data_IF_609844027736
#
_entry.id   IF_609844027736
#
_cell.length_a   1.000
_cell.length_b   1.000
_cell.length_c   1.000
_cell.angle_alpha   90.00
_cell.angle_beta   90.00
_cell.angle_gamma   90.00
#
_symmetry.space_group_name_H-M   'P 1'
#
loop_
_entity.id
_entity.type
_entity.pdbx_description
1 polymer ?
#
# COMPACT_ATOMS: atom_id res chain seq x y z
N UNK A 1 -19.53 3.61 -2.11
CA UNK A 1 -19.55 2.44 -3.34
C UNK A 1 -19.74 1.54 -2.76
N UNK A 2 -18.35 0.64 -2.16
CA UNK A 2 -18.39 -0.66 -1.08
C UNK A 2 -18.42 -0.50 0.67
N UNK A 3 -19.13 -1.31 1.01
CA UNK A 3 -19.86 -1.41 2.13
C UNK A 3 -19.36 -2.73 2.47
N UNK A 4 -18.39 -3.11 3.78
CA UNK A 4 -17.85 -4.16 4.29
C UNK A 4 -18.90 -3.91 5.44
N UNK A 5 -19.46 -5.43 6.36
CA UNK A 5 -20.32 -5.22 7.32
C UNK A 5 -19.90 -6.51 8.32
N UNK A 6 -18.94 -6.37 9.12
CA UNK A 6 -18.48 -7.02 10.41
C UNK A 6 -18.07 -8.48 9.77
N UNK A 7 -17.14 -8.77 9.12
CA UNK A 7 -16.59 -9.81 8.00
C UNK A 7 -15.83 -10.63 9.23
N UNK A 8 -15.75 -11.73 9.15
CA UNK A 8 -15.04 -12.74 10.06
C UNK A 8 -15.10 -13.68 9.05
N UNK A 9 -13.60 -14.19 9.34
CA UNK A 9 -12.59 -15.29 7.81
C UNK A 9 -12.20 -16.32 8.87
N UNK A 10 -12.23 -17.53 8.52
CA UNK A 10 -10.92 -18.51 8.18
C UNK A 10 -10.75 -19.84 8.10
N UNK A 11 -9.76 -20.08 7.31
CA UNK A 11 -9.42 -21.29 6.28
C UNK A 11 -9.78 -22.27 6.91
N UNK A 12 -9.27 -22.69 8.34
CA UNK A 12 -9.19 -23.98 9.24
C UNK A 12 -10.72 -23.63 10.86
N UNK A 13 -11.15 -24.58 11.19
CA UNK A 13 -11.28 -24.42 12.42
C UNK A 13 -10.49 -23.71 13.52
N UNK A 14 -10.89 -22.73 14.20
CA UNK A 14 -10.16 -22.38 15.21
C UNK A 14 -8.87 -21.81 14.66
N UNK A 15 -8.75 -21.42 13.30
CA UNK A 15 -7.73 -20.46 12.83
C UNK A 15 -8.65 -19.17 12.15
N UNK A 16 -8.64 -18.11 13.09
CA UNK A 16 -9.44 -17.10 12.46
C UNK A 16 -8.35 -16.18 11.72
N UNK A 17 -8.38 -15.41 10.55
CA UNK A 17 -7.64 -14.56 9.78
C UNK A 17 -8.26 -12.99 9.93
N UNK A 18 -9.70 -13.11 10.21
CA UNK A 18 -10.18 -12.04 9.99
C UNK A 18 -11.49 -11.61 10.55
N UNK A 19 -11.31 -10.80 11.78
CA UNK A 19 -12.41 -10.55 12.82
C UNK A 19 -12.61 -9.19 13.24
N UNK A 20 -14.56 -9.70 12.84
CA UNK A 20 -14.97 -8.25 12.92
C UNK A 20 -14.85 -6.94 11.64
N UNK A 21 -14.09 -6.92 11.05
CA UNK A 21 -13.53 -5.51 9.98
C UNK A 21 -15.01 -5.41 9.57
N UNK A 22 -14.88 -4.24 9.44
CA UNK A 22 -16.11 -3.21 8.86
C UNK A 22 -15.49 -1.82 8.13
N UNK A 23 -15.98 -1.44 6.82
CA UNK A 23 -15.83 -0.19 7.11
C UNK A 23 -16.36 -0.18 4.96
N UNK A 24 -16.02 1.59 4.97
CA UNK A 24 -16.93 1.97 3.62
C UNK A 24 -16.06 2.42 2.44
N UNK A 25 -16.19 2.27 2.02
CA UNK A 25 -15.16 3.44 0.22
C UNK A 25 -16.23 3.77 -0.53
N UNK A 26 -16.26 5.04 -1.08
CA UNK A 26 -16.82 5.39 -1.51
C UNK A 26 -16.32 5.55 -3.70
N UNK A 27 -17.03 5.91 -4.57
CA UNK A 27 -16.44 6.29 -5.30
C UNK A 27 -15.62 6.92 -6.24
N UNK A 28 -14.65 6.51 -6.87
CA UNK A 28 -13.03 6.72 -6.82
C UNK A 28 -12.40 6.86 -6.03
N UNK A 29 -12.09 6.50 -4.64
CA UNK A 29 -11.98 6.51 -3.76
C UNK A 29 -10.46 5.33 -3.88
N UNK A 30 -9.40 5.69 -2.75
CA UNK A 30 -8.65 4.86 -3.15
C UNK A 30 -7.74 4.61 -1.23
N UNK A 31 -7.99 3.27 -1.00
CA UNK A 31 -8.01 2.75 0.44
C UNK A 31 -6.41 2.01 0.21
N UNK A 32 -5.52 2.20 0.92
CA UNK A 32 -4.46 1.48 1.02
C UNK A 32 -4.91 1.17 2.58
N UNK A 33 -4.39 -0.86 2.84
CA UNK A 33 -4.53 -1.69 3.85
C UNK A 33 -2.98 -1.99 4.21
N UNK A 34 -2.68 -1.71 5.18
CA UNK A 34 -1.15 -2.00 5.93
C UNK A 34 -1.37 -2.55 6.91
N UNK A 35 -0.19 -3.53 7.11
CA UNK A 35 0.01 -4.37 8.51
C UNK A 35 1.13 -5.49 8.28
N UNK A 36 1.42 -5.78 8.55
CA UNK A 36 2.86 -7.20 8.79
C UNK A 36 2.42 -8.04 7.93
N UNK A 37 3.43 -8.72 7.68
CA UNK A 37 3.01 -10.11 6.33
C UNK A 37 2.36 -10.92 7.78
N UNK A 38 1.49 -11.39 7.07
CA UNK A 38 0.63 -12.92 7.35
C UNK A 38 -0.64 -12.29 8.21
N UNK A 39 -0.25 -10.60 8.27
CA UNK A 39 -2.06 -9.86 8.91
C UNK A 39 -3.42 -10.08 8.44
N UNK A 40 -3.50 -10.89 7.14
CA UNK A 40 -4.78 -10.60 6.57
C UNK A 40 -4.96 -9.95 5.46
N UNK A 41 -4.45 -9.26 5.21
CA UNK A 41 -4.56 -7.92 4.08
C UNK A 41 -5.26 -9.16 2.72
N UNK A 42 -4.59 -9.78 2.21
CA UNK A 42 -4.83 -10.93 0.90
C UNK A 42 -6.00 -11.21 1.32
N UNK A 43 -6.09 -12.12 1.93
CA UNK A 43 -7.17 -12.76 2.46
C UNK A 43 -8.52 -12.00 2.53
N UNK A 44 -7.97 -10.34 2.95
CA UNK A 44 -9.40 -9.54 2.90
C UNK A 44 -9.51 -8.95 1.46
N UNK A 45 -8.60 -8.74 0.40
CA UNK A 45 -8.89 -8.59 -0.72
C UNK A 45 -9.50 -9.44 -1.25
N UNK A 46 -9.37 -11.20 -1.09
CA UNK A 46 -9.88 -12.20 -1.64
C UNK A 46 -11.15 -12.04 -1.21
N UNK A 47 -11.35 -11.70 0.07
CA UNK A 47 -13.04 -11.83 0.73
C UNK A 47 -13.74 -10.71 0.00
N UNK A 48 -13.43 -9.39 -0.43
CA UNK A 48 -14.16 -8.42 -1.21
C UNK A 48 -13.90 -8.62 -2.54
N UNK A 49 -12.82 -9.45 -2.93
CA UNK A 49 -13.21 -10.08 -4.60
C UNK A 49 -14.62 -10.54 -4.70
N UNK A 50 -14.32 -12.08 -3.92
CA UNK A 50 -15.60 -12.88 -3.95
C UNK A 50 -14.71 -14.59 -4.17
N UNK A 51 -13.63 -14.37 -3.95
CA UNK A 51 -12.71 -15.90 -3.41
C UNK A 51 -13.33 -16.33 -2.84
N UNK A 52 -13.49 -16.16 -1.56
CA UNK A 52 -14.40 -16.75 -0.36
C UNK A 52 -15.42 -16.69 -0.04
N UNK A 53 -16.10 -17.67 0.77
CA UNK A 53 -17.16 -17.57 1.44
C UNK A 53 -17.42 -17.07 2.66
N UNK A 54 -17.86 -16.17 3.24
CA UNK A 54 -17.77 -15.89 4.94
C UNK A 54 -18.63 -16.22 5.82
N UNK A 55 -18.67 -16.77 6.84
CA UNK A 55 -18.98 -17.27 7.96
C UNK A 55 -19.82 -16.20 8.53
N UNK A 56 -19.23 -15.18 8.84
CA UNK A 56 -19.68 -14.15 9.63
C UNK A 56 -19.91 -12.67 8.58
N UNK A 57 -21.09 -11.65 8.64
CA UNK A 57 -20.79 -10.42 7.88
C UNK A 57 -21.27 -10.38 6.19
N UNK A 58 -20.98 -9.35 5.47
CA UNK A 58 -21.62 -9.41 4.54
C UNK A 58 -20.56 -8.33 3.85
N UNK A 59 -20.40 -8.31 2.44
CA UNK A 59 -20.10 -7.35 1.64
C UNK A 59 -21.03 -6.88 0.14
N UNK A 60 -21.17 -5.53 0.45
CA UNK A 60 -21.64 -4.90 -0.81
C UNK A 60 -21.31 -3.80 -1.55
N UNK A 61 -21.41 -4.07 -3.05
CA UNK A 61 -21.10 -3.07 -3.93
C UNK A 61 -22.00 -2.71 -4.36
N UNK A 62 -22.65 -1.39 -4.28
CA UNK A 62 -23.56 -0.81 -4.51
C UNK A 62 -24.96 -1.64 -4.18
N UNK A 63 -25.77 -1.80 -4.96
CA UNK A 63 -26.74 -3.11 -4.50
C UNK A 63 -26.78 -4.52 -4.20
N UNK A 64 -25.46 -4.73 -4.82
CA UNK A 64 -24.86 -6.21 -5.05
C UNK A 64 -24.72 -6.81 -4.27
N UNK A 65 -24.65 -7.67 -3.18
CA UNK A 65 -23.73 -8.67 -2.05
C UNK A 65 -22.73 -9.24 -3.01
N UNK A 66 -21.66 -9.30 -2.44
CA UNK A 66 -20.32 -10.28 -3.09
C UNK A 66 -20.89 -11.29 -2.41
N UNK A 67 -20.75 -12.47 -2.95
CA UNK A 67 -20.81 -13.84 -2.63
C UNK A 67 -19.64 -14.68 -2.65
N UNK A 68 -19.10 -15.27 -2.21
CA UNK A 68 -18.10 -16.61 -2.58
C UNK A 68 -18.19 -17.71 -3.58
N UNK A 69 -17.45 -18.69 -3.60
CA UNK A 69 -17.27 -19.99 -4.68
C UNK A 69 -18.54 -20.62 -4.11
N UNK A 70 -19.18 -20.71 -3.29
CA UNK A 70 -20.80 -21.59 -2.70
C UNK A 70 -21.61 -20.90 -3.85
N UNK A 71 -21.79 -20.07 -3.91
CA UNK A 71 -22.70 -19.18 -4.64
C UNK A 71 -22.76 -19.01 -6.54
N UNK A 72 -21.09 -18.79 -6.55
CA UNK A 72 -20.71 -18.33 -7.89
C UNK A 72 -19.82 -19.24 -8.95
N UNK A 73 -19.90 -19.79 -9.56
CA UNK A 73 -18.91 -20.95 -10.86
C UNK A 73 -18.01 -20.27 -10.89
N UNK A 74 -17.89 -19.13 -10.96
CA UNK A 74 -16.90 -17.90 -11.59
C UNK A 74 -16.89 -16.68 -10.75
N UNK A 75 -16.08 -16.53 -9.32
CA UNK A 75 -15.79 -16.04 -8.45
C UNK A 75 -15.62 -14.29 -9.09
N UNK A 76 -16.20 -13.52 -8.09
CA UNK A 76 -15.66 -12.37 -8.49
C UNK A 76 -16.92 -11.23 -9.36
N UNK A 77 -16.89 -10.15 -8.99
CA UNK A 77 -18.10 -9.30 -9.97
C UNK A 77 -17.42 -8.83 -11.07
N UNK A 78 -18.22 -9.23 -12.09
CA UNK A 78 -17.82 -8.40 -13.73
C UNK A 78 -16.88 -7.00 -13.81
N UNK A 79 -17.52 -6.26 -12.96
CA UNK A 79 -17.19 -5.08 -12.83
C UNK A 79 -15.39 -4.22 -11.69
N UNK A 80 -15.18 -5.91 -10.94
CA UNK A 80 -13.85 -5.91 -9.83
C UNK A 80 -12.79 -6.59 -10.82
N UNK A 81 -11.68 -6.20 -10.49
CA UNK A 81 -10.42 -6.92 -10.92
C UNK A 81 -9.75 -7.11 -9.44
N UNK A 82 -9.53 -8.13 -9.66
CA UNK A 82 -7.92 -8.49 -8.75
C UNK A 82 -6.76 -8.64 -9.51
N UNK A 83 -5.93 -7.98 -8.98
CA UNK A 83 -4.46 -8.54 -9.04
C UNK A 83 -4.14 -9.14 -8.03
N UNK A 84 -3.41 -10.41 -7.86
CA UNK A 84 -2.76 -11.07 -7.22
C UNK A 84 -1.20 -10.90 -7.20
N UNK A 85 -0.40 -11.59 -6.54
CA UNK A 85 1.08 -11.53 -6.47
C UNK A 85 1.40 -12.67 -7.53
N UNK A 86 0.64 -13.55 -8.34
CA UNK A 86 0.73 -14.82 -8.95
C UNK A 86 -0.31 -14.07 -10.27
N UNK A 87 1.15 -13.51 -11.26
CA UNK A 87 -0.05 -13.05 -12.26
C UNK A 87 -0.72 -13.89 -12.93
N UNK A 88 -1.46 -14.54 -13.48
CA UNK A 88 -2.46 -15.62 -14.24
C UNK A 88 -1.66 -14.81 -15.73
N UNK A 89 -0.93 -14.56 -16.52
CA UNK A 89 -0.36 -14.63 -17.85
C UNK A 89 -0.13 -15.31 -18.63
N UNK A 90 -0.67 -15.11 -19.68
CA UNK A 90 -0.27 -16.03 -20.67
C UNK A 90 1.25 -16.07 -21.50
N UNK A 91 2.20 -16.46 -20.65
CA UNK A 91 3.49 -16.29 -20.74
C UNK A 91 4.16 -16.74 -22.78
N UNK A 92 3.26 -17.51 -23.49
CA UNK A 92 3.91 -17.41 -24.36
C UNK A 92 3.54 -16.33 -25.48
N UNK A 93 2.58 -15.30 -25.38
CA UNK A 93 1.75 -14.25 -26.13
C UNK A 93 2.80 -12.94 -25.63
N UNK A 94 2.44 -12.13 -26.57
CA UNK A 94 3.15 -10.61 -26.63
C UNK A 94 2.22 -9.89 -25.71
N UNK A 95 3.22 -8.53 -24.69
CA UNK A 95 2.90 -8.17 -23.79
C UNK A 95 2.01 -7.58 -24.32
N UNK A 96 1.12 -6.99 -25.30
CA UNK A 96 0.07 -6.13 -25.89
C UNK A 96 -0.97 -7.15 -26.05
N UNK A 97 -1.03 -8.17 -26.45
CA UNK A 97 -1.72 -9.59 -26.30
C UNK A 97 -2.42 -9.75 -25.41
N UNK A 98 -1.73 -9.78 -24.17
CA UNK A 98 -2.17 -10.11 -22.92
C UNK A 98 -2.85 -8.84 -22.27
N UNK A 99 -2.13 -7.53 -22.71
CA UNK A 99 -3.68 -6.64 -22.13
C UNK A 99 -4.88 -6.43 -22.54
N UNK A 100 -4.66 -6.54 -24.19
CA UNK A 100 -5.57 -6.51 -25.06
C UNK A 100 -6.20 -7.62 -24.81
N UNK A 101 -6.20 -9.33 -24.20
CA UNK A 101 -7.06 -10.59 -24.33
C UNK A 101 -8.46 -10.57 -24.09
N UNK A 102 -8.97 -9.13 -23.01
CA UNK A 102 -10.17 -9.17 -22.83
C UNK A 102 -10.88 -8.20 -23.87
N UNK A 103 -10.49 -7.41 -24.40
CA UNK A 103 -10.89 -6.37 -25.48
C UNK A 103 -11.62 -6.48 -26.67
N UNK A 104 -12.24 -6.32 -27.36
CA UNK A 104 -13.68 -6.81 -28.43
C UNK A 104 -12.25 -6.75 -29.86
N UNK A 105 -12.66 -8.34 -30.41
CA UNK A 105 -11.95 -8.47 -31.40
C UNK A 105 -12.76 -7.40 -32.65
N UNK A 106 -14.29 -6.85 -32.19
CA UNK A 106 -14.96 -6.54 -33.67
C UNK A 106 -14.33 -4.38 -33.94
N UNK A 107 -13.92 -4.44 -32.90
CA UNK A 107 -13.20 -2.85 -33.03
C UNK A 107 -11.81 -2.79 -32.43
N UNK A 108 -10.94 -3.34 -33.50
CA UNK A 108 -9.68 -3.68 -33.65
C UNK A 108 -8.67 -2.31 -33.17
N UNK A 109 -9.12 -1.19 -33.97
CA UNK A 109 -8.54 0.02 -34.27
C UNK A 109 -8.72 0.45 -32.47
N UNK A 110 -9.77 0.61 -31.75
CA UNK A 110 -10.20 1.11 -30.04
C UNK A 110 -9.44 -0.30 -28.95
N UNK A 111 -9.29 -1.11 -29.90
CA UNK A 111 -8.39 -1.88 -29.28
C UNK A 111 -6.78 -1.75 -29.05
N UNK A 112 -6.17 -1.46 -29.93
CA UNK A 112 -4.96 -1.03 -30.37
C UNK A 112 -5.05 0.27 -29.60
N UNK A 113 -5.73 1.75 -29.81
CA UNK A 113 -5.97 2.59 -29.00
C UNK A 113 -5.93 1.92 -27.21
N UNK A 114 -6.62 1.61 -27.30
CA UNK A 114 -6.43 1.36 -25.57
C UNK A 114 -5.56 0.41 -24.78
N UNK A 115 -4.85 -0.12 -26.23
CA UNK A 115 -3.79 -1.52 -25.38
C UNK A 115 -2.71 -0.02 -25.27
N UNK A 116 -1.93 1.13 -26.18
CA UNK A 116 -1.45 1.72 -26.07
C UNK A 116 -1.10 2.78 -25.02
N UNK A 117 -2.35 2.97 -24.63
CA UNK A 117 -2.54 3.56 -23.32
C UNK A 117 -2.11 3.33 -22.12
N UNK A 118 -2.47 1.89 -22.41
CA UNK A 118 -2.31 0.79 -21.17
C UNK A 118 -0.87 0.81 -20.67
N UNK A 119 -0.02 0.27 -22.12
CA UNK A 119 1.34 0.66 -22.26
C UNK A 119 2.32 1.69 -21.59
N UNK A 120 1.52 2.90 -22.08
CA UNK A 120 2.25 4.25 -21.23
C UNK A 120 1.87 4.31 -20.06
N UNK A 121 0.80 4.17 -19.62
CA UNK A 121 0.45 3.87 -18.10
C UNK A 121 1.24 3.19 -17.12
N UNK A 122 1.59 1.76 -17.86
CA UNK A 122 2.53 0.98 -17.13
C UNK A 122 4.37 1.46 -17.42
N UNK A 123 4.24 2.16 -18.18
CA UNK A 123 5.36 2.13 -18.95
C UNK A 123 6.31 0.89 -19.81
N UNK A 124 5.56 0.82 -20.21
CA UNK A 124 5.89 -0.80 -21.28
C UNK A 124 5.88 -0.64 -22.33
N UNK A 125 6.02 0.28 -23.12
CA UNK A 125 5.86 0.18 -24.54
C UNK A 125 6.91 -0.03 -25.39
N UNK A 126 7.74 0.28 -25.08
CA UNK A 126 9.45 -0.65 -25.80
C UNK A 126 8.56 -1.97 -25.46
N UNK A 127 8.52 -2.70 -24.57
CA UNK A 127 8.37 -4.46 -24.61
C UNK A 127 6.62 -4.64 -24.91
N UNK A 128 6.14 -3.97 -26.09
CA UNK A 128 4.98 -4.34 -26.57
C UNK A 128 4.65 -5.21 -27.18
N UNK A 129 5.76 -6.08 -28.46
CA UNK A 129 5.72 -7.36 -29.02
C UNK A 129 7.10 -7.96 -28.52
N UNK A 130 7.14 -8.33 -26.50
CA UNK A 130 8.04 -9.11 -26.00
C UNK A 130 6.58 -10.14 -25.59
N UNK A 131 7.75 -11.44 -25.44
CA UNK A 131 6.63 -12.20 -25.02
C UNK A 131 6.56 -12.46 -23.30
N UNK A 132 5.55 -12.54 -22.65
CA UNK A 132 5.97 -12.33 -21.49
C UNK A 132 6.76 -13.34 -20.43
N UNK A 133 6.92 -14.41 -21.16
CA UNK A 133 7.73 -15.23 -20.49
C UNK A 133 9.37 -15.02 -20.38
N UNK A 134 9.56 -13.47 -20.96
CA UNK A 134 11.13 -13.20 -21.24
C UNK A 134 11.06 -12.12 -20.09
N UNK A 135 10.09 -11.56 -19.50
CA UNK A 135 9.81 -10.63 -18.75
C UNK A 135 10.52 -10.89 -17.09
N UNK A 136 11.02 -10.02 -16.50
CA UNK A 136 11.28 -9.71 -15.21
C UNK A 136 10.04 -9.97 -14.39
N UNK A 137 10.13 -10.20 -12.90
CA UNK A 137 8.76 -10.42 -12.11
C UNK A 137 7.99 -9.13 -11.86
N UNK A 138 8.88 -8.15 -11.85
CA UNK A 138 8.71 -6.92 -11.62
C UNK A 138 7.48 -5.76 -13.19
N UNK A 139 7.94 -6.49 -14.46
CA UNK A 139 7.66 -6.01 -16.03
C UNK A 139 6.51 -7.07 -15.76
N UNK A 140 6.27 -8.60 -15.32
CA UNK A 140 5.08 -9.22 -15.38
C UNK A 140 3.78 -8.92 -14.65
N UNK A 141 4.51 -7.96 -13.42
CA UNK A 141 3.03 -7.29 -12.47
C UNK A 141 3.14 -6.35 -13.16
N UNK A 142 3.62 -5.44 -13.82
CA UNK A 142 3.20 -4.26 -14.93
C UNK A 142 1.77 -4.83 -15.53
N UNK A 143 2.40 -5.29 -16.59
CA UNK A 143 1.63 -5.82 -17.58
C UNK A 143 0.24 -6.46 -16.93
N UNK A 144 0.22 -7.11 -15.48
CA UNK A 144 -1.25 -7.95 -15.19
C UNK A 144 -2.18 -6.88 -14.82
N UNK A 145 -1.43 -5.73 -13.83
CA UNK A 145 -2.13 -4.34 -13.89
C UNK A 145 -2.59 -3.53 -14.72
N UNK A 146 -1.82 -3.47 -15.59
CA UNK A 146 -2.51 -3.27 -16.94
C UNK A 146 -3.73 -3.59 -18.02
N UNK A 147 -3.52 -5.54 -17.60
CA UNK A 147 -4.59 -6.27 -18.11
C UNK A 147 -6.27 -5.96 -17.52
N UNK A 148 -5.49 -6.28 -16.34
CA UNK A 148 -6.53 -5.79 -15.27
C UNK A 148 -7.53 -4.54 -15.64
N UNK A 149 -7.00 -3.09 -15.73
CA UNK A 149 -7.22 -2.06 -16.61
C UNK A 149 -7.84 -2.30 -17.76
N UNK A 150 -8.16 -3.03 -18.43
CA UNK A 150 -8.20 -3.15 -19.96
C UNK A 150 -9.58 -2.27 -20.07
N UNK A 151 -10.81 -2.84 -19.00
CA UNK A 151 -12.26 -3.21 -19.42
C UNK A 151 -12.45 -1.90 -18.25
N UNK A 152 -11.68 -0.87 -17.47
CA UNK A 152 -12.41 0.23 -17.17
C UNK A 152 -13.02 -0.33 -15.99
N UNK A 153 -12.33 -1.19 -15.03
CA UNK A 153 -13.28 -2.03 -13.60
C UNK A 153 -13.45 -0.65 -13.04
N UNK A 154 -14.73 -0.62 -12.16
CA UNK A 154 -15.33 0.34 -11.05
C UNK A 154 -14.10 -0.06 -9.80
N UNK A 155 -14.10 -1.29 -9.15
CA UNK A 155 -12.84 -1.32 -8.59
C UNK A 155 -11.97 -2.21 -8.90
N UNK A 156 -10.67 -1.60 -8.41
CA UNK A 156 -9.44 -2.86 -8.75
C UNK A 156 -8.75 -2.86 -7.12
N UNK A 157 -8.53 -4.54 -6.95
CA UNK A 157 -8.17 -4.46 -5.88
C UNK A 157 -6.57 -5.28 -6.55
N UNK A 158 -5.59 -4.73 -5.74
CA UNK A 158 -4.24 -4.71 -6.04
C UNK A 158 -3.27 -5.17 -4.54
N UNK A 159 -3.33 -6.28 -4.78
CA UNK A 159 -1.75 -7.03 -3.63
C UNK A 159 -0.40 -7.11 -3.81
N UNK A 160 -0.07 -6.07 -3.02
CA UNK A 160 1.80 -5.79 -3.39
C UNK A 160 1.89 -5.12 -4.36
N UNK A 161 1.27 -4.60 -5.44
CA UNK A 161 1.85 -3.91 -6.30
C UNK A 161 2.98 -3.35 -7.12
N UNK A 162 3.50 -3.20 -5.73
CA UNK A 162 4.94 -2.57 -6.56
C UNK A 162 6.02 -3.50 -5.65
N UNK A 163 6.17 -5.08 -5.34
CA UNK A 163 6.65 -5.18 -3.97
C UNK A 163 7.61 -5.94 -5.12
N UNK A 164 7.82 -6.11 -6.08
CA UNK A 164 8.89 -6.66 -7.27
C UNK A 164 9.35 -5.97 -7.97
N UNK A 165 8.93 -4.41 -7.89
CA UNK A 165 9.37 -3.41 -9.03
C UNK A 165 10.88 -2.88 -8.37
N UNK A 166 11.68 -2.31 -9.21
CA UNK A 166 13.00 -1.54 -8.45
C UNK A 166 13.04 -0.35 -8.37
N UNK A 167 13.72 -0.04 -7.44
CA UNK A 167 12.96 1.50 -6.52
C UNK A 167 12.61 3.02 -7.02
N UNK A 168 13.95 2.51 -8.06
CA UNK A 168 14.33 3.98 -9.24
C UNK A 168 12.99 4.00 -10.30
N UNK A 169 12.34 2.61 -10.50
CA UNK A 169 10.78 3.14 -11.47
C UNK A 169 9.63 3.11 -11.01
N UNK A 170 9.60 2.80 -9.35
CA UNK A 170 8.59 2.48 -8.42
C UNK A 170 8.00 3.84 -8.50
N UNK A 171 8.44 5.01 -8.18
CA UNK A 171 7.85 6.56 -7.85
C UNK A 171 7.29 6.83 -8.95
N UNK A 172 7.54 6.62 -10.52
CA UNK A 172 7.44 7.01 -11.55
C UNK A 172 6.09 6.23 -12.39
N UNK A 173 6.33 4.84 -11.45
CA UNK A 173 5.23 4.10 -12.15
C UNK A 173 3.64 4.26 -11.18
N UNK A 174 4.00 4.21 -9.70
CA UNK A 174 3.15 4.87 -8.91
C UNK A 174 2.39 6.07 -8.99
N UNK A 175 3.18 7.35 -9.51
CA UNK A 175 2.31 8.32 -9.75
C UNK A 175 1.44 8.08 -11.10
N UNK A 176 1.75 7.54 -12.26
CA UNK A 176 1.36 7.17 -13.51
C UNK A 176 0.20 6.41 -12.86
N UNK A 177 -0.12 5.31 -12.46
CA UNK A 177 -1.09 4.40 -12.10
C UNK A 177 -2.16 4.83 -11.34
N UNK A 178 -1.85 5.82 -10.42
CA UNK A 178 -2.54 5.89 -9.34
C UNK A 178 -3.36 7.88 -9.97
N UNK A 179 -2.66 8.49 -10.49
CA UNK A 179 -3.28 9.89 -11.30
C UNK A 179 -4.21 9.22 -12.88
N UNK A 180 -3.97 8.40 -13.32
CA UNK A 180 -4.75 7.17 -14.18
C UNK A 180 -5.93 6.28 -14.01
N UNK A 181 -5.82 6.01 -12.32
CA UNK A 181 -7.10 5.86 -11.96
C UNK A 181 -7.53 6.53 -11.06
N UNK A 182 -7.55 7.94 -10.59
CA UNK A 182 -7.91 9.07 -10.37
C UNK A 182 -9.00 9.80 -11.27
N UNK A 183 -8.08 9.76 -12.74
CA UNK A 183 -8.75 10.29 -13.91
C UNK A 183 -9.94 9.37 -14.25
N UNK A 184 -9.53 8.23 -14.38
CA UNK A 184 -10.91 7.27 -14.54
C UNK A 184 -11.87 6.95 -13.44
N UNK A 185 -11.63 7.87 -12.30
CA UNK A 185 -12.76 7.46 -11.77
C UNK A 185 -12.61 6.12 -10.71
N UNK A 186 -11.79 5.63 -11.03
CA UNK A 186 -11.88 3.82 -10.76
C UNK A 186 -11.55 4.07 -9.39
N UNK A 187 -12.54 3.33 -8.39
CA UNK A 187 -11.92 3.19 -6.91
C UNK A 187 -11.09 1.95 -7.08
N UNK A 188 -9.95 2.27 -5.78
CA UNK A 188 -8.71 1.18 -5.47
C UNK A 188 -8.67 0.91 -4.16
N UNK A 189 -8.59 -0.65 -3.88
CA UNK A 189 -8.23 -0.84 -2.61
C UNK A 189 -6.52 -1.53 -2.68
N UNK A 190 -5.48 -0.83 -1.90
CA UNK A 190 -4.52 -1.57 -2.56
C UNK A 190 -3.76 -2.03 -1.19
N UNK A 191 -3.33 -3.67 -1.06
CA UNK A 191 -2.67 -4.10 0.32
C UNK A 191 -0.98 -3.70 0.31
N UNK A 192 -0.20 -3.43 0.75
CA UNK A 192 0.90 -2.98 0.74
C UNK A 192 1.68 -2.91 2.53
N UNK A 193 2.89 -2.75 2.75
CA UNK A 193 3.73 -2.84 3.88
C UNK A 193 4.27 -1.66 2.97
N UNK A 194 4.28 -0.94 2.32
CA UNK A 194 5.66 -0.02 1.77
C UNK A 194 4.26 2.02 2.05
N UNK A 195 5.00 2.58 3.33
CA UNK A 195 4.22 3.92 3.57
C UNK A 195 4.04 4.63 2.82
N UNK A 196 5.05 4.68 1.60
CA UNK A 196 4.90 5.36 0.87
C UNK A 196 3.85 5.51 -0.12
N UNK A 197 3.22 4.63 -0.08
CA UNK A 197 2.13 3.92 -1.26
C UNK A 197 0.36 4.74 -0.42
N UNK A 198 0.72 4.38 1.31
CA UNK A 198 -0.65 5.54 1.77
C UNK A 198 -0.67 6.47 1.18
N UNK A 199 0.59 6.96 2.22
CA UNK A 199 1.19 8.49 2.39
C UNK A 199 0.30 9.91 0.79
N UNK A 200 1.65 8.89 -0.41
CA UNK A 200 1.40 9.54 -1.76
C UNK A 200 -0.18 9.49 -2.77
N UNK A 201 -0.80 8.43 -2.44
CA UNK A 201 -1.81 7.94 -3.22
C UNK A 201 -3.40 7.66 -2.73
N UNK A 202 -3.63 7.47 -1.49
CA UNK A 202 -4.66 7.15 -0.49
C UNK A 202 -5.46 7.78 0.18
N UNK A 203 -6.88 7.70 -0.04
CA UNK A 203 -7.51 8.92 0.72
C UNK A 203 -7.84 8.42 2.43
N UNK A 204 -8.05 6.95 1.86
CA UNK A 204 -8.08 6.34 3.35
C UNK A 204 -6.97 5.25 3.65
N UNK A 205 -6.46 5.11 5.02
CA UNK A 205 -5.87 4.19 5.64
C UNK A 205 -6.42 3.55 6.25
N UNK A 206 -6.06 2.23 6.32
CA UNK A 206 -6.92 0.87 6.91
C UNK A 206 -5.34 0.04 7.59
N UNK A 207 -5.16 -0.07 9.08
CA UNK A 207 -4.22 -0.98 9.22
C UNK A 207 -4.51 -2.07 10.15
N UNK A 208 -4.08 -3.49 10.11
CA UNK A 208 -4.95 -4.45 10.25
C UNK A 208 -3.15 -4.99 11.22
N UNK A 209 -3.76 -5.31 12.47
CA UNK A 209 -3.18 -6.12 13.42
C UNK A 209 -3.72 -7.14 14.23
N UNK A 210 -2.97 -8.03 14.35
CA UNK A 210 -3.96 -9.53 15.17
C UNK A 210 -4.63 -9.69 14.54
N UNK A 211 -5.42 -9.42 13.53
CA UNK A 211 -6.77 -9.91 12.56
C UNK A 211 -7.58 -8.98 12.97
N UNK A 212 -7.16 -8.07 13.15
CA UNK A 212 -8.30 -6.66 13.51
C UNK A 212 -7.69 -5.27 13.41
N UNK A 213 -8.84 -4.43 12.51
CA UNK A 213 -8.54 -3.29 12.35
C UNK A 213 -8.51 -2.53 14.12
N UNK A 214 -7.02 -1.58 13.80
CA UNK A 214 -6.41 -1.13 14.67
C UNK A 214 -6.14 0.07 14.45
N UNK A 215 -6.14 0.97 13.43
CA UNK A 215 -6.67 2.11 12.94
C UNK A 215 -7.51 2.51 11.50
N UNK A 216 -8.08 3.57 11.48
CA UNK A 216 -8.52 3.21 9.83
C UNK A 216 -9.05 4.90 10.49
N UNK A 217 -8.40 5.99 9.43
CA UNK A 217 -8.40 7.17 8.33
C UNK A 217 -7.49 7.49 7.63
N UNK A 218 -7.59 9.37 7.64
CA UNK A 218 -6.73 9.54 6.76
C UNK A 218 -4.94 9.32 6.50
N UNK A 219 -4.24 8.70 5.60
CA UNK A 219 -3.13 8.70 5.90
C UNK A 219 -2.11 9.84 6.62
N UNK A 220 -2.53 10.83 6.01
CA UNK A 220 -1.83 12.29 7.05
C UNK A 220 -2.35 12.27 8.50
N UNK A 221 -3.78 12.20 8.95
CA UNK A 221 -4.12 12.07 10.29
C UNK A 221 -2.99 11.14 11.09
N UNK A 222 -3.00 9.71 10.72
CA UNK A 222 -2.17 8.35 10.77
C UNK A 222 -0.71 8.72 11.17
N UNK A 223 -0.36 9.55 10.21
CA UNK A 223 1.03 9.78 10.33
C UNK A 223 1.43 10.82 11.20
N UNK A 224 0.32 12.20 11.45
CA UNK A 224 0.65 13.40 12.32
C UNK A 224 0.20 13.06 13.74
N UNK A 225 -0.92 12.24 14.01
CA UNK A 225 -1.12 11.55 15.12
C UNK A 225 -0.87 10.17 15.49
N UNK A 226 -0.08 9.47 15.19
CA UNK A 226 -0.32 7.95 15.42
C UNK A 226 -0.52 7.37 16.88
N UNK A 227 -1.82 6.61 17.25
CA UNK A 227 -2.39 6.07 18.15
C UNK A 227 -1.30 5.32 18.88
N UNK A 228 -0.68 4.59 17.88
CA UNK A 228 0.91 3.26 18.42
C UNK A 228 1.73 3.55 18.01
N UNK A 229 2.89 2.99 18.64
CA UNK A 229 4.27 3.22 17.94
C UNK A 229 3.88 2.13 16.91
N UNK A 230 2.90 1.09 16.37
CA UNK A 230 3.13 0.29 15.16
C UNK A 230 3.13 0.80 14.47
N UNK A 231 1.83 1.85 14.61
CA UNK A 231 1.03 2.65 13.55
C UNK A 231 1.73 3.58 12.69
N UNK A 232 2.93 4.49 13.94
CA UNK A 232 3.99 5.34 13.22
C UNK A 232 5.21 4.41 12.64
N UNK A 233 5.47 3.33 12.92
CA UNK A 233 6.60 2.68 12.41
C UNK A 233 6.12 2.13 11.25
N UNK A 234 5.33 1.91 10.97
CA UNK A 234 4.68 2.02 9.28
C UNK A 234 5.28 3.20 8.26
N UNK A 235 5.37 4.09 8.74
CA UNK A 235 5.60 5.03 7.74
C UNK A 235 7.17 5.47 7.77
N UNK A 236 7.84 5.51 8.99
CA UNK A 236 9.11 5.91 9.11
C UNK A 236 10.04 5.17 10.19
N UNK A 237 11.04 4.81 10.80
CA UNK A 237 11.69 5.06 11.98
C UNK A 237 10.75 5.91 13.28
N UNK A 238 10.75 5.81 14.24
CA UNK A 238 9.61 6.43 15.16
C UNK A 238 10.37 6.47 16.29
N UNK A 239 11.08 7.38 17.05
CA UNK A 239 11.57 7.10 18.59
C UNK A 239 10.33 7.42 19.57
N UNK A 240 10.23 6.13 20.66
CA UNK A 240 9.52 6.02 21.62
C UNK A 240 9.90 6.52 22.72
N UNK A 241 9.84 8.11 23.15
CA UNK A 241 10.35 8.66 24.16
C UNK A 241 9.97 9.24 25.48
N UNK A 242 10.03 9.43 26.33
CA UNK A 242 9.86 10.49 27.63
C UNK A 242 10.06 11.44 27.82
N UNK A 243 9.35 12.87 27.43
CA UNK A 243 9.64 14.15 27.28
C UNK A 243 9.01 14.73 27.77
N UNK A 244 9.70 15.57 28.67
CA UNK A 244 8.62 16.41 30.07
C UNK A 244 7.65 15.36 31.18
N UNK A 245 7.96 14.36 31.05
CA UNK A 245 7.00 13.42 31.87
C UNK A 245 6.45 12.43 30.86
N UNK A 246 5.97 12.86 29.98
CA UNK A 246 4.86 12.37 28.54
C UNK A 246 5.51 11.75 28.07
N UNK A 247 4.91 10.31 27.09
CA UNK A 247 5.66 9.13 26.97
C UNK A 247 5.05 10.25 25.09
N UNK A 248 5.81 10.14 24.25
CA UNK A 248 5.33 10.98 23.10
C UNK A 248 6.07 10.09 21.74
N UNK A 249 5.54 9.88 20.58
CA UNK A 249 6.19 9.10 19.27
C UNK A 249 6.74 10.28 18.87
N UNK A 250 7.78 10.15 18.05
CA UNK A 250 8.49 11.30 17.73
C UNK A 250 9.57 10.84 16.48
N UNK A 251 9.13 11.64 15.28
CA UNK A 251 9.79 11.04 14.10
C UNK A 251 11.52 11.41 13.77
N UNK A 252 12.45 10.73 13.54
CA UNK A 252 13.57 11.63 13.36
C UNK A 252 13.80 13.17 12.57
N UNK A 253 12.73 13.39 11.97
CA UNK A 253 13.14 14.51 11.53
C UNK A 253 12.49 15.72 12.43
N UNK A 254 11.36 15.06 13.05
CA UNK A 254 10.66 16.60 14.10
C UNK A 254 11.90 16.59 15.62
N UNK A 255 12.75 15.96 15.39
CA UNK A 255 14.11 16.48 16.45
C UNK A 255 15.19 17.08 15.99
N UNK A 256 15.10 18.51 16.33
CA UNK A 256 16.27 19.48 15.95
C UNK A 256 17.40 19.26 16.88
N UNK A 257 18.72 19.88 16.34
CA UNK A 257 19.51 20.23 17.36
C UNK A 257 19.41 21.47 17.95
N UNK A 258 19.41 21.95 19.17
CA UNK A 258 19.11 23.61 19.63
C UNK A 258 20.49 23.29 20.88
N UNK A 259 21.21 24.59 20.91
CA UNK A 259 22.24 25.33 21.81
C UNK A 259 21.50 25.57 23.23
N UNK A 260 20.30 25.76 23.17
CA UNK A 260 19.45 26.37 24.13
C UNK A 260 18.43 25.28 25.00
N UNK A 261 18.31 23.96 24.02
CA UNK A 261 17.44 23.30 24.63
C UNK A 261 18.31 22.12 26.01
N UNK A 262 17.20 22.07 27.33
CA UNK A 262 17.70 21.35 28.63
C UNK A 262 17.60 19.89 28.04
N UNK A 263 17.22 19.76 26.87
CA UNK A 263 17.01 18.14 26.66
C UNK A 263 18.43 17.82 25.89
N UNK A 264 19.46 17.63 27.23
CA UNK A 264 20.62 17.10 26.73
C UNK A 264 20.73 15.35 26.04
N UNK A 265 21.63 15.14 24.95
CA UNK A 265 21.95 13.80 24.27
C UNK A 265 23.37 13.36 24.03
N UNK A 266 23.75 12.59 23.90
CA UNK A 266 25.72 12.31 23.47
C UNK A 266 25.10 11.31 22.57
N UNK A 267 25.80 12.02 21.68
CA UNK A 267 26.02 11.17 20.09
C UNK A 267 26.58 10.00 20.68
N UNK A 268 25.92 8.93 19.90
CA UNK A 268 26.83 7.29 19.95
C UNK A 268 27.18 6.83 18.47
N UNK A 269 26.61 7.55 17.38
CA UNK A 269 26.63 6.70 16.05
C UNK A 269 26.26 7.78 14.82
N UNK A 270 26.91 8.12 14.17
CA UNK A 270 26.66 8.85 12.72
C UNK A 270 26.05 8.39 11.26
N UNK A 271 24.89 8.01 10.78
CA UNK A 271 24.88 6.81 9.04
C UNK A 271 24.53 8.02 8.17
N UNK A 272 25.43 8.12 7.50
CA UNK A 272 24.86 8.89 5.95
C UNK A 272 24.09 8.40 5.39
N UNK A 273 23.21 9.14 5.04
CA UNK A 273 21.83 8.81 4.34
C UNK A 273 21.55 9.45 3.01
N UNK A 274 22.65 10.00 2.58
CA UNK A 274 22.73 10.90 1.15
C UNK A 274 22.27 12.32 1.57
N UNK A 275 21.21 12.91 1.37
CA UNK A 275 21.18 13.80 2.13
C UNK A 275 21.10 14.35 3.43
N UNK A 276 20.85 13.78 4.47
CA UNK A 276 21.16 13.67 6.09
C UNK A 276 21.83 12.66 6.61
N UNK A 277 22.83 12.82 7.55
CA UNK A 277 22.82 12.17 8.64
C UNK A 277 22.03 11.78 9.47
N UNK A 278 21.33 10.04 9.77
CA UNK A 278 20.74 9.84 10.83
C UNK A 278 21.48 9.68 12.46
N UNK A 279 21.42 10.42 13.04
CA UNK A 279 22.20 10.15 14.59
C UNK A 279 21.33 9.52 15.33
N UNK A 280 22.29 8.56 16.01
CA UNK A 280 21.57 7.78 17.23
C UNK A 280 22.68 8.46 18.70
N UNK A 281 21.61 9.15 19.30
CA UNK A 281 21.82 9.41 20.29
C UNK A 281 21.25 8.89 21.90
N UNK A 282 22.19 9.16 22.94
CA UNK A 282 21.55 8.63 24.02
C UNK A 282 20.98 9.90 24.95
N UNK A 283 19.55 9.60 25.10
CA UNK A 283 18.66 10.79 26.05
C UNK A 283 18.63 10.03 27.27
N UNK A 284 17.87 10.59 28.13
CA UNK A 284 17.69 10.05 29.42
C UNK A 284 17.65 8.58 29.79
N UNK A 285 18.54 8.13 29.17
CA UNK A 285 18.82 6.33 28.83
C UNK A 285 18.42 6.01 28.05
N UNK A 286 17.71 6.69 27.68
CA UNK A 286 17.09 5.78 26.05
C UNK A 286 17.75 6.73 24.87
N UNK A 287 17.51 5.33 23.57
CA UNK A 287 18.29 5.73 22.43
C UNK A 287 16.76 6.76 21.53
N UNK A 288 17.97 7.53 20.73
CA UNK A 288 16.77 8.67 20.12
C UNK A 288 17.65 8.78 18.82
N UNK A 289 16.68 8.41 17.91
CA UNK A 289 17.09 8.57 16.17
C UNK A 289 16.48 9.71 15.73
N UNK A 290 17.55 11.23 15.21
CA UNK A 290 17.36 12.09 14.27
C UNK A 290 17.85 12.61 13.23
N UNK A 291 17.81 13.28 12.41
CA UNK A 291 17.81 13.96 11.35
C UNK A 291 18.94 15.07 11.65
N UNK A 292 19.81 15.17 10.77
CA UNK A 292 20.90 16.48 10.87
C UNK A 292 21.63 16.36 9.11
N UNK A 293 21.65 17.86 8.84
CA UNK A 293 22.18 18.10 7.64
C UNK A 293 23.79 17.86 7.91
N UNK A 294 24.37 17.81 9.00
CA UNK A 294 25.70 17.24 8.89
C UNK A 294 26.26 16.42 9.82
N UNK A 295 27.44 16.07 9.97
CA UNK A 295 27.66 14.55 10.61
C UNK A 295 28.18 15.39 12.24
N UNK A 296 27.80 14.58 13.08
CA UNK A 296 28.06 14.75 14.61
C UNK A 296 28.64 13.85 14.96
N UNK A 297 30.42 14.21 15.36
CA UNK A 297 31.27 13.03 16.09
C UNK A 297 30.94 12.75 17.41
N UNK A 298 31.57 11.66 17.46
CA UNK A 298 30.77 10.64 18.80
C UNK A 298 31.23 11.60 19.86
N UNK A 299 30.47 10.89 21.08
CA UNK A 299 30.59 11.61 22.21
C UNK A 299 30.21 12.94 22.42
N UNK A 300 30.38 13.83 21.48
CA UNK A 300 29.23 15.22 21.31
C UNK A 300 28.27 14.95 22.43
N UNK A 301 28.14 16.48 22.99
CA UNK A 301 26.89 16.59 24.19
C UNK A 301 26.27 17.72 22.88
N UNK A 302 25.15 17.24 22.59
CA UNK A 302 24.17 18.24 22.05
C UNK A 302 22.73 18.50 22.98
N UNK A 303 22.05 19.53 22.66
CA UNK A 303 20.73 19.76 23.22
C UNK A 303 19.74 19.65 21.81
N UNK A 304 18.34 18.79 22.44
CA UNK A 304 17.77 18.42 21.50
C UNK A 304 15.88 19.25 21.78
N UNK A 305 15.88 19.45 20.42
CA UNK A 305 14.73 20.29 20.67
C UNK A 305 13.38 19.68 19.75
N UNK A 306 12.41 19.06 20.26
CA UNK A 306 11.06 18.37 19.94
C UNK A 306 10.42 19.12 18.86
N UNK A 307 10.01 19.46 17.82
CA UNK A 307 9.41 19.95 17.23
C UNK A 307 8.02 19.57 16.84
N UNK A 308 6.65 19.93 17.32
CA UNK A 308 5.03 19.21 17.56
C UNK A 308 4.48 18.64 16.14
#
# INVERSE_FOLDING_TARGET
MLKVSNISFQYAPKKEILSAISFTLGEGQHLCIMGESGSGKSTLLKAIYGLLDLKKGSIYCKSHEVLGPDFHLVPGMSFFKYVAQDFDLMPYTSVAENIGKFLSRFYPEEKEQRTKELLEVIEMSSFANEKVKTLSGGQQQRVAIARALAKEPELILLDEPFGQIDNFKKNSLRRKLFSYLKEKNISCIVATHDGDDALSFADQMMVIKNKKVIAFDSPRNLYKSPLEHYVAALFDDVNELYVDGEKRLIYPHQIQVSKDSSHKAVVKKSFFKGSFWLIEARFNSQVVFFQNPENIVFGKEIGLYFVD
#
